data_IF_929874037323
#
_entry.id   IF_929874037323
#
_cell.length_a   1.000
_cell.length_b   1.000
_cell.length_c   1.000
_cell.angle_alpha   90.00
_cell.angle_beta   90.00
_cell.angle_gamma   90.00
#
_symmetry.space_group_name_H-M   'P 1'
#
loop_
_entity.id
_entity.type
_entity.pdbx_description
1 polymer ?
#
# COMPACT_ATOMS: atom_id res chain seq x y z
N UNK A 1 9.61 7.52 -13.42
CA UNK A 1 9.13 8.41 -12.55
C UNK A 1 8.04 7.83 -11.80
N UNK A 2 6.81 7.78 -11.98
CA UNK A 2 5.87 7.54 -11.06
C UNK A 2 5.81 6.47 -10.02
N UNK A 3 6.97 5.32 -10.18
CA UNK A 3 7.28 4.33 -9.09
C UNK A 3 8.32 4.54 -7.94
N UNK A 4 9.13 5.89 -8.87
CA UNK A 4 9.96 6.33 -8.08
C UNK A 4 8.87 7.43 -6.81
N UNK A 5 7.72 8.60 -7.34
CA UNK A 5 6.81 9.22 -6.61
C UNK A 5 6.06 8.48 -5.46
N UNK A 6 5.47 7.24 -5.91
CA UNK A 6 4.95 6.23 -5.43
C UNK A 6 6.03 5.89 -3.40
N UNK A 7 7.39 5.50 -4.57
CA UNK A 7 8.09 5.17 -3.25
C UNK A 7 8.57 6.29 -2.41
N UNK A 8 8.56 7.63 -3.08
CA UNK A 8 9.13 8.83 -2.23
C UNK A 8 7.83 9.26 -1.13
N UNK A 9 6.52 9.21 -1.92
CA UNK A 9 5.71 9.41 -1.01
C UNK A 9 4.91 8.70 -0.13
N UNK A 10 5.27 7.12 -0.07
CA UNK A 10 5.33 6.21 1.03
C UNK A 10 6.36 5.98 2.12
N UNK A 11 7.67 6.13 1.84
CA UNK A 11 8.61 6.34 2.05
C UNK A 11 8.79 7.51 3.08
N UNK A 12 8.59 8.66 2.96
CA UNK A 12 7.93 9.93 3.79
C UNK A 12 6.87 9.20 5.22
N UNK A 13 6.27 8.67 4.92
CA UNK A 13 5.14 8.91 5.81
C UNK A 13 5.30 6.95 6.67
N UNK A 14 5.93 6.26 6.12
CA UNK A 14 5.86 4.74 6.48
C UNK A 14 7.54 4.67 6.43
N UNK A 15 7.68 4.51 7.78
CA UNK A 15 9.25 4.65 8.42
C UNK A 15 9.71 2.95 8.62
N UNK A 16 8.70 2.00 8.75
CA UNK A 16 9.17 0.25 8.93
C UNK A 16 9.18 0.34 7.14
N UNK A 17 10.57 -0.05 7.07
CA UNK A 17 11.11 -0.72 5.57
C UNK A 17 9.95 -1.59 4.64
N UNK A 18 10.00 -2.64 5.48
CA UNK A 18 9.24 -3.82 4.79
C UNK A 18 7.65 -3.66 4.98
N UNK A 19 7.01 -2.98 5.91
CA UNK A 19 5.85 -2.22 5.44
C UNK A 19 5.60 -1.46 3.79
N UNK A 20 6.78 -0.31 3.76
CA UNK A 20 6.72 0.51 3.01
C UNK A 20 6.85 -0.30 1.40
N UNK A 21 7.82 -1.29 1.64
CA UNK A 21 7.90 -2.21 0.48
C UNK A 21 6.52 -2.89 -0.18
N UNK A 22 6.06 -3.16 0.75
CA UNK A 22 4.75 -4.22 0.49
C UNK A 22 3.83 -3.05 0.28
N UNK A 23 3.60 -1.59 0.54
CA UNK A 23 2.74 -0.89 0.17
C UNK A 23 2.78 -0.44 -1.43
N UNK A 24 4.32 0.02 -1.58
CA UNK A 24 5.18 0.13 -2.73
C UNK A 24 4.44 -0.94 -4.15
N UNK A 25 4.48 -2.36 -3.73
CA UNK A 25 4.52 -3.32 -4.35
C UNK A 25 2.69 -3.34 -4.65
N UNK A 26 2.19 -3.19 -3.69
CA UNK A 26 0.63 -3.15 -3.98
C UNK A 26 0.11 -1.91 -4.40
N UNK A 27 0.80 -0.91 -4.34
CA UNK A 27 0.16 0.42 -4.91
C UNK A 27 0.68 -0.21 -6.01
N UNK A 28 1.55 -0.59 -7.04
CA UNK A 28 1.96 -1.07 -8.62
C UNK A 28 0.91 -2.07 -9.16
N UNK A 29 0.70 -2.83 -8.26
CA UNK A 29 -0.12 -4.18 -8.75
C UNK A 29 -1.53 -3.71 -8.94
N UNK A 30 -1.76 -2.89 -8.07
CA UNK A 30 -3.30 -2.46 -7.70
C UNK A 30 -3.58 -1.44 -9.10
N UNK A 31 -2.63 -1.02 -9.42
CA UNK A 31 -2.53 0.43 -10.72
C UNK A 31 -2.18 -0.37 -12.15
N UNK A 32 -1.40 -2.09 -11.77
CA UNK A 32 -1.74 -2.70 -12.88
C UNK A 32 -3.42 -3.71 -13.58
N UNK A 33 -3.81 -4.19 -12.44
CA UNK A 33 -5.70 -4.36 -12.57
C UNK A 33 -6.41 -2.80 -12.27
N UNK A 34 -6.31 -1.98 -12.94
CA UNK A 34 -6.68 -0.47 -12.96
C UNK A 34 -7.24 0.19 -12.25
N UNK A 35 -7.16 -0.22 -10.50
CA UNK A 35 -7.35 0.59 -9.61
C UNK A 35 -6.46 1.51 -9.01
N UNK A 36 -6.87 2.74 -8.43
CA UNK A 36 -5.78 3.62 -7.27
C UNK A 36 -5.80 3.18 -6.25
N UNK A 37 -4.96 2.91 -5.72
CA UNK A 37 -4.33 2.85 -4.81
C UNK A 37 -3.57 3.98 -4.05
N UNK A 38 -4.35 3.87 -2.96
CA UNK A 38 -3.85 5.71 -2.57
C UNK A 38 -3.06 5.91 -1.02
N UNK A 39 -2.62 6.23 -0.45
CA UNK A 39 -2.31 6.78 0.65
C UNK A 39 -2.84 7.23 1.59
N UNK A 40 -3.82 8.00 2.33
CA UNK A 40 -4.28 8.60 3.02
C UNK A 40 -3.11 9.74 3.77
N UNK A 41 -3.28 11.59 3.47
CA UNK A 41 -2.30 11.91 3.89
C UNK A 41 -1.67 11.39 5.51
N UNK A 42 -2.93 10.98 5.77
CA UNK A 42 -3.08 11.19 8.00
C UNK A 42 -2.33 9.46 8.28
N UNK A 43 -2.49 8.80 7.02
CA UNK A 43 -1.43 7.37 7.37
C UNK A 43 0.41 7.26 7.65
N UNK A 44 0.34 6.91 8.67
CA UNK A 44 1.86 7.10 9.63
C UNK A 44 1.70 6.03 10.22
N UNK A 45 3.29 5.36 9.96
CA UNK A 45 3.64 4.44 10.82
C UNK A 45 5.25 4.49 10.90
N UNK A 46 5.49 4.54 12.57
CA UNK A 46 6.79 4.28 12.73
C UNK A 46 7.82 2.97 12.23
N UNK A 47 8.87 2.47 12.70
CA UNK A 47 9.61 1.36 12.50
C UNK A 47 8.53 0.13 13.23
N UNK A 48 8.61 -0.81 12.97
CA UNK A 48 8.08 -2.05 13.94
C UNK A 48 8.67 -2.65 14.80
N UNK A 49 8.75 -3.72 15.99
CA UNK A 49 9.58 -4.48 16.22
C UNK A 49 9.19 -5.79 15.33
N UNK A 50 10.15 -6.60 14.86
CA UNK A 50 10.09 -7.63 13.87
C UNK A 50 9.28 -8.68 13.86
N UNK A 51 8.77 -8.60 14.83
CA UNK A 51 7.52 -9.85 15.14
C UNK A 51 6.09 -9.45 14.71
N UNK A 52 5.61 -8.13 15.54
CA UNK A 52 4.81 -7.11 14.54
C UNK A 52 5.13 -7.03 13.04
N UNK A 53 6.06 -6.45 12.74
CA UNK A 53 6.32 -6.16 11.26
C UNK A 53 5.57 -7.31 10.35
N UNK A 54 5.82 -8.66 10.95
CA UNK A 54 5.37 -9.93 9.92
C UNK A 54 3.62 -9.85 10.18
N UNK A 55 3.04 -9.85 11.52
CA UNK A 55 2.03 -9.77 11.19
C UNK A 55 0.68 -8.92 10.82
N UNK A 56 1.91 -7.45 10.83
CA UNK A 56 1.25 -6.34 10.12
C UNK A 56 1.16 -6.48 8.65
N UNK A 57 2.45 -6.92 8.19
CA UNK A 57 2.62 -7.09 6.69
C UNK A 57 1.48 -7.69 5.90
N UNK A 58 1.08 -9.71 6.61
CA UNK A 58 0.07 -10.18 5.99
C UNK A 58 -0.94 -9.89 6.22
N UNK A 59 -1.45 -8.87 7.32
CA UNK A 59 -2.83 -8.02 7.35
C UNK A 59 -3.11 -7.23 6.37
N UNK A 60 -1.98 -6.41 6.36
CA UNK A 60 -1.85 -5.43 5.29
C UNK A 60 -2.44 -5.86 3.53
N UNK A 61 -1.33 -6.82 3.73
CA UNK A 61 -1.88 -7.36 2.19
C UNK A 61 -2.89 -8.13 1.93
N UNK A 62 -3.74 -8.59 2.89
CA UNK A 62 -4.80 -9.61 2.37
C UNK A 62 -5.95 -8.31 2.32
N UNK A 63 -5.77 -7.57 3.22
CA UNK A 63 -6.92 -5.81 3.05
C UNK A 63 -7.18 -5.54 2.25
N UNK A 64 -5.41 -5.04 1.82
CA UNK A 64 -5.72 -4.66 0.12
C UNK A 64 -6.37 -5.17 -0.65
N UNK A 65 -5.58 -6.32 -0.85
CA UNK A 65 -5.96 -7.00 -1.70
C UNK A 65 -7.62 -7.64 -2.19
N UNK A 66 -7.87 -7.97 -0.85
CA UNK A 66 -9.63 -8.23 -1.16
C UNK A 66 -10.03 -6.30 -1.18
N UNK A 67 -9.54 -5.80 -1.07
CA UNK A 67 -10.17 -4.00 -1.30
C UNK A 67 -9.77 -3.88 -2.57
N UNK A 68 -8.71 -4.06 -3.04
CA UNK A 68 -8.79 -4.15 -4.84
C UNK A 68 -9.19 -4.70 -5.90
N UNK A 69 -9.14 -6.06 -5.22
CA UNK A 69 -10.25 -7.42 -6.04
C UNK A 69 -11.55 -6.89 -5.96
N UNK A 70 -12.45 -6.59 -5.20
CA UNK A 70 -13.90 -6.35 -4.73
C UNK A 70 -13.73 -4.36 -6.02
N UNK A 71 -12.85 -3.84 -6.12
CA UNK A 71 -12.69 -2.46 -6.61
C UNK A 71 -12.57 -2.86 -8.22
N UNK A 72 -12.49 -3.97 -8.96
CA UNK A 72 -11.76 -4.09 -10.53
C UNK A 72 -12.89 -4.26 -11.11
N UNK A 73 -13.01 -3.43 -12.40
CA UNK A 73 -13.91 -3.02 -13.34
C UNK A 73 -15.17 -2.03 -12.75
N UNK A 74 -14.72 -1.27 -11.58
CA UNK A 74 -15.63 -0.21 -11.07
C UNK A 74 -15.32 1.51 -11.75
N UNK A 75 -15.91 1.68 -12.00
CA UNK A 75 -15.58 3.49 -12.62
C UNK A 75 -14.91 4.17 -11.55
N UNK A 76 -13.48 4.50 -12.30
CA UNK A 76 -12.86 5.39 -11.45
C UNK A 76 -12.45 4.47 -10.15
N UNK A 77 -12.30 3.64 -10.23
CA UNK A 77 -11.72 2.21 -8.85
C UNK A 77 -11.04 3.03 -8.23
N UNK A 78 -11.01 3.43 -7.00
CA UNK A 78 -9.95 3.60 -5.76
C UNK A 78 -10.37 3.45 -4.43
N UNK A 79 -9.22 2.80 -3.87
CA UNK A 79 -8.77 2.24 -2.35
C UNK A 79 -8.25 3.01 -2.16
N UNK A 80 -8.19 3.87 -0.31
CA UNK A 80 -7.48 4.43 0.37
C UNK A 80 -7.27 3.87 1.91
#
# INVERSE_FOLDING_TARGET
RRRAEISDAVTQRISDPAVAALLIAKTSLAAESGVALNLDPASHLAALDPAMATDVITLLGNLIDNAVDVSVGAPDACVT
#
